data_IF_396508002230
#
_entry.id   IF_396508002230
#
_cell.length_a   1.000
_cell.length_b   1.000
_cell.length_c   1.000
_cell.angle_alpha   90.00
_cell.angle_beta   90.00
_cell.angle_gamma   90.00
#
_symmetry.space_group_name_H-M   'P 1'
#
loop_
_entity.id
_entity.type
_entity.pdbx_description
1 polymer ?
#
# COMPACT_ATOMS: atom_id res chain seq x y z
N UNK A 1 19.35 -26.23 22.52
CA UNK A 1 17.91 -26.25 21.86
C UNK A 1 18.19 -25.72 20.84
N UNK A 2 18.54 -25.75 19.31
CA UNK A 2 18.82 -25.13 18.40
C UNK A 2 17.16 -24.47 18.05
N UNK A 3 16.97 -23.36 18.37
CA UNK A 3 16.09 -22.33 18.07
C UNK A 3 16.38 -21.84 16.47
N UNK A 4 16.11 -22.72 15.44
CA UNK A 4 16.31 -22.77 14.02
C UNK A 4 14.62 -22.67 13.27
N UNK A 5 14.21 -21.16 14.23
CA UNK A 5 12.43 -21.28 13.41
C UNK A 5 12.02 -20.17 13.60
N UNK A 6 12.97 -18.81 13.63
CA UNK A 6 12.85 -17.48 14.00
C UNK A 6 13.42 -16.18 13.28
N UNK A 7 13.66 -16.63 11.72
CA UNK A 7 13.60 -15.91 10.47
C UNK A 7 12.10 -16.40 10.14
N UNK A 8 11.06 -15.92 10.59
CA UNK A 8 10.04 -15.45 9.99
C UNK A 8 10.11 -14.10 9.61
N UNK A 9 10.13 -14.61 7.97
CA UNK A 9 10.29 -13.65 6.99
C UNK A 9 9.15 -12.62 7.04
N UNK A 10 9.02 -11.65 7.81
CA UNK A 10 8.14 -11.02 8.35
C UNK A 10 8.35 -9.56 7.40
N UNK A 11 9.36 -9.51 6.63
CA UNK A 11 9.47 -8.64 5.43
C UNK A 11 9.11 -8.88 4.30
N UNK A 12 8.26 -9.75 4.12
CA UNK A 12 8.13 -10.12 2.44
C UNK A 12 6.83 -9.61 1.76
N UNK A 13 6.12 -8.78 2.46
CA UNK A 13 5.35 -7.06 2.06
C UNK A 13 5.77 -6.31 2.11
N UNK A 14 6.22 -5.24 0.74
CA UNK A 14 6.30 -4.15 0.60
C UNK A 14 5.10 -3.39 0.75
N UNK A 15 5.63 -2.19 1.26
CA UNK A 15 4.50 -0.86 1.14
C UNK A 15 4.46 0.21 0.38
N UNK A 16 3.91 0.51 -0.70
CA UNK A 16 4.06 1.53 -1.26
C UNK A 16 3.43 2.14 -1.61
N UNK A 17 3.84 3.45 -1.65
CA UNK A 17 2.97 4.59 -1.67
C UNK A 17 3.18 5.32 -3.13
N UNK A 18 2.17 6.00 -3.98
CA UNK A 18 2.43 6.96 -4.93
C UNK A 18 1.93 8.13 -5.09
N UNK A 19 2.59 9.51 -6.03
CA UNK A 19 2.29 10.19 -5.37
C UNK A 19 2.88 10.86 -6.99
N UNK A 20 1.67 11.98 -7.64
CA UNK A 20 2.03 12.09 -9.12
C UNK A 20 2.43 14.02 -8.76
N UNK A 21 2.13 14.55 -7.49
CA UNK A 21 2.17 16.16 -7.41
C UNK A 21 3.69 16.15 -6.40
N UNK A 22 4.86 17.32 -6.50
CA UNK A 22 5.74 17.44 -5.81
C UNK A 22 5.31 18.07 -5.18
N UNK A 23 3.86 19.17 -4.83
CA UNK A 23 4.00 19.79 -3.79
C UNK A 23 3.37 19.25 -2.47
N UNK A 24 3.16 17.71 -2.47
CA UNK A 24 2.73 17.30 -1.26
C UNK A 24 3.98 16.61 -0.22
N UNK A 25 4.98 17.52 -0.13
CA UNK A 25 6.37 17.11 0.22
C UNK A 25 6.16 17.00 1.35
N UNK A 26 5.68 17.89 2.69
CA UNK A 26 5.22 17.57 3.74
C UNK A 26 4.17 16.67 4.14
N UNK A 27 3.14 16.17 3.47
CA UNK A 27 2.36 15.39 3.54
C UNK A 27 3.02 13.99 3.13
N UNK A 28 4.22 13.57 2.22
CA UNK A 28 4.91 12.83 2.41
C UNK A 28 5.97 12.34 2.94
N UNK A 29 6.52 13.71 4.10
CA UNK A 29 7.37 13.57 4.89
C UNK A 29 6.67 12.82 6.09
N UNK A 30 5.59 13.18 6.48
CA UNK A 30 4.80 12.92 7.60
C UNK A 30 3.93 11.14 7.13
N UNK A 31 3.75 10.59 5.90
CA UNK A 31 3.78 9.89 6.11
C UNK A 31 4.96 8.97 6.03
N UNK A 32 6.10 8.82 5.76
CA UNK A 32 6.79 7.89 5.97
C UNK A 32 7.40 8.31 7.92
N UNK A 33 7.46 8.97 8.17
CA UNK A 33 7.63 9.59 9.68
C UNK A 33 6.85 8.28 10.11
N UNK A 34 5.46 8.28 10.04
CA UNK A 34 3.88 7.70 10.51
C UNK A 34 4.32 5.90 9.99
N UNK A 35 4.82 5.60 8.89
CA UNK A 35 4.77 4.28 8.04
C UNK A 35 6.37 4.22 7.57
N UNK A 36 7.25 4.03 8.49
CA UNK A 36 8.68 4.12 8.33
C UNK A 36 8.69 2.74 7.07
N UNK A 37 9.60 2.71 6.26
CA UNK A 37 10.02 1.69 5.26
C UNK A 37 8.59 1.44 4.05
N UNK A 38 8.10 2.62 3.92
CA UNK A 38 6.86 3.47 2.63
C UNK A 38 8.27 3.44 1.51
N UNK A 39 8.47 2.37 0.34
CA UNK A 39 8.72 2.92 -0.98
C UNK A 39 7.81 3.71 -1.74
N UNK A 40 8.35 4.87 -2.43
CA UNK A 40 7.32 6.07 -2.74
C UNK A 40 7.82 5.96 -4.22
N UNK A 41 6.55 6.28 -4.94
CA UNK A 41 6.71 5.64 -6.30
C UNK A 41 6.11 7.52 -6.85
N UNK A 42 6.61 7.69 -7.86
CA UNK A 42 6.31 9.52 -8.00
C UNK A 42 5.86 9.11 -9.58
N UNK A 43 4.68 8.92 -9.26
CA UNK A 43 3.40 8.78 -10.70
C UNK A 43 3.78 10.39 -11.35
N UNK A 44 5.20 10.83 -12.33
CA UNK A 44 5.63 11.80 -12.41
C UNK A 44 4.31 12.93 -13.50
N UNK A 45 3.34 11.66 -14.40
CA UNK A 45 2.43 12.02 -15.45
C UNK A 45 1.34 11.96 -14.68
N UNK A 46 0.80 11.40 -13.63
CA UNK A 46 -0.49 11.19 -13.10
C UNK A 46 -1.08 9.87 -13.84
N UNK A 47 -0.29 9.37 -14.77
CA UNK A 47 -0.90 7.49 -15.56
C UNK A 47 -1.56 6.66 -14.38
N UNK A 48 -0.75 6.16 -13.85
CA UNK A 48 -1.21 5.16 -12.90
C UNK A 48 -2.65 5.67 -11.91
N UNK A 49 -2.60 7.15 -11.55
CA UNK A 49 -3.81 7.70 -10.16
C UNK A 49 -4.96 7.63 -11.50
N UNK A 50 -4.51 8.27 -12.82
CA UNK A 50 -6.00 8.28 -13.82
C UNK A 50 -6.43 6.71 -14.37
N UNK A 51 -5.74 5.94 -14.74
CA UNK A 51 -6.12 4.54 -15.31
C UNK A 51 -7.14 4.13 -13.70
N UNK A 52 -6.46 4.21 -12.53
CA UNK A 52 -6.93 3.64 -11.21
C UNK A 52 -8.32 4.23 -11.12
N UNK A 53 -8.69 5.75 -11.32
CA UNK A 53 -9.71 6.15 -11.77
C UNK A 53 -10.73 6.12 -12.14
N UNK A 54 -10.11 5.70 -13.69
CA UNK A 54 -10.96 5.55 -15.16
C UNK A 54 -11.87 4.18 -14.56
N UNK A 55 -11.13 3.24 -13.62
CA UNK A 55 -11.43 1.96 -14.03
C UNK A 55 -12.01 1.30 -12.18
N UNK A 56 -12.35 2.42 -11.55
CA UNK A 56 -13.04 2.24 -10.35
C UNK A 56 -14.28 2.74 -10.09
N UNK A 57 -15.29 2.56 -8.87
CA UNK A 57 -16.85 3.00 -9.06
C UNK A 57 -16.25 4.17 -7.59
N UNK A 58 -14.83 4.42 -6.71
CA UNK A 58 -14.55 5.04 -6.29
C UNK A 58 -13.58 6.11 -6.57
N UNK A 59 -13.61 6.86 -5.90
CA UNK A 59 -13.01 8.19 -6.37
C UNK A 59 -11.53 8.39 -5.70
N UNK A 60 -10.44 7.58 -6.47
CA UNK A 60 -9.17 7.88 -5.79
C UNK A 60 -8.67 8.78 -5.63
N UNK A 61 -8.85 10.15 -6.29
CA UNK A 61 -8.23 11.66 -5.87
C UNK A 61 -8.89 12.08 -4.55
N UNK A 62 -9.67 11.41 -4.20
CA UNK A 62 -10.69 11.58 -2.53
C UNK A 62 -10.28 10.37 -1.64
N UNK A 63 -10.42 9.16 -1.79
CA UNK A 63 -10.38 8.53 -1.01
C UNK A 63 -8.85 7.91 -1.56
N UNK A 64 -8.19 6.88 0.11
CA UNK A 64 -6.82 6.17 -0.40
C UNK A 64 -6.76 5.09 0.04
N UNK A 65 -7.95 4.07 -0.31
CA UNK A 65 -8.01 2.82 -0.46
C UNK A 65 -6.72 2.09 -0.60
N UNK A 66 -6.24 0.90 0.15
CA UNK A 66 -5.20 0.15 0.26
C UNK A 66 -4.97 -1.01 -0.46
N UNK A 67 -4.28 -0.81 -1.47
CA UNK A 67 -3.73 -2.19 -2.53
C UNK A 67 -3.43 -3.20 -2.13
N UNK A 68 -3.75 -4.42 -2.01
CA UNK A 68 -2.46 -5.85 -2.09
C UNK A 68 -2.25 -6.37 -3.42
N UNK A 69 -0.91 -6.36 -3.23
CA UNK A 69 -0.37 -6.58 -5.16
C UNK A 69 0.64 -8.02 -4.48
N UNK A 70 0.25 -8.60 -5.36
CA UNK A 70 1.25 -10.08 -5.54
C UNK A 70 2.60 -10.19 -6.11
N UNK A 71 3.30 -10.74 -5.91
CA UNK A 71 4.68 -10.85 -5.94
C UNK A 71 4.87 -10.74 -7.67
N UNK A 72 3.85 -11.00 -8.24
CA UNK A 72 3.85 -10.31 -9.50
C UNK A 72 3.84 -9.24 -10.62
N UNK A 73 3.41 -8.49 -9.08
CA UNK A 73 2.76 -7.32 -9.53
C UNK A 73 1.01 -6.95 -10.02
N UNK A 74 0.14 -7.73 -9.72
CA UNK A 74 -1.17 -7.84 -10.02
C UNK A 74 -1.92 -7.53 -8.34
N UNK A 75 -2.23 -6.40 -8.58
CA UNK A 75 -3.93 -6.25 -7.68
C UNK A 75 -4.59 -7.51 -7.49
N UNK A 76 -4.70 -7.96 -6.11
CA UNK A 76 -5.27 -9.42 -5.70
C UNK A 76 -6.53 -8.78 -5.27
N UNK A 77 -6.17 -8.07 -4.37
CA UNK A 77 -7.51 -7.27 -3.54
C UNK A 77 -7.46 -5.67 -2.74
N UNK A 78 -7.96 -5.13 -2.51
CA UNK A 78 -8.22 -3.64 -1.64
C UNK A 78 -9.19 -3.68 -0.73
N UNK A 79 -8.91 -2.77 0.17
CA UNK A 79 -9.57 -2.36 1.47
C UNK A 79 -10.17 -1.21 1.02
N UNK A 80 -11.47 -0.76 1.44
CA UNK A 80 -12.15 0.54 1.71
C UNK A 80 -11.24 1.27 2.44
N UNK A 81 -11.33 2.95 2.24
CA UNK A 81 -10.95 3.94 2.94
C UNK A 81 -11.45 3.63 4.61
N UNK A 82 -10.62 3.67 5.38
CA UNK A 82 -11.27 3.44 7.47
C UNK A 82 -11.47 2.09 7.17
N UNK A 83 -11.17 1.48 6.96
CA UNK A 83 -10.72 -0.08 7.36
C UNK A 83 -10.48 -0.48 8.40
N UNK A 84 -10.84 -1.13 9.28
CA UNK A 84 -9.93 -1.39 10.67
C UNK A 84 -8.99 -2.08 10.31
N UNK A 85 -7.00 -1.61 10.70
CA UNK A 85 -6.28 -2.08 10.04
C UNK A 85 -6.58 -4.04 10.76
N UNK A 86 -7.17 -4.09 11.93
CA UNK A 86 -6.90 -5.05 12.71
C UNK A 86 -7.74 -5.83 11.72
N UNK A 87 -8.96 -5.90 10.89
CA UNK A 87 -9.80 -6.33 9.67
C UNK A 87 -8.69 -7.13 8.67
N UNK A 88 -7.88 -6.13 8.47
CA UNK A 88 -7.30 -6.21 7.00
C UNK A 88 -6.03 -7.18 7.54
N UNK A 89 -5.49 -7.03 8.78
CA UNK A 89 -4.74 -8.02 9.59
C UNK A 89 -5.11 -9.43 9.57
N UNK A 90 -6.35 -9.53 9.89
CA UNK A 90 -7.30 -11.01 9.98
C UNK A 90 -7.46 -11.62 8.55
N UNK A 91 -7.03 -10.63 7.47
CA UNK A 91 -7.86 -11.02 5.74
C UNK A 91 -6.30 -11.52 5.61
N UNK A 92 -5.79 -10.82 5.53
CA UNK A 92 -3.94 -10.91 5.50
C UNK A 92 -3.30 -12.32 5.73
N UNK A 93 -3.75 -12.68 6.90
CA UNK A 93 -3.16 -13.92 7.52
C UNK A 93 -3.97 -15.17 6.82
N UNK A 94 -4.95 -15.46 6.16
CA UNK A 94 -5.58 -16.31 5.66
C UNK A 94 -4.82 -16.22 3.81
N UNK A 95 -3.76 -15.24 3.67
CA UNK A 95 -3.64 -15.31 2.49
C UNK A 95 -1.68 -15.70 2.64
N UNK A 96 -1.66 -16.16 3.68
CA UNK A 96 -0.38 -16.79 3.74
C UNK A 96 -0.17 -17.67 4.63
#
# INVERSE_FOLDING_TARGET
QLNVALNRDIYKVRRVAFFSNLQLKTEIDDLIQEYPRTELVNDKNGVLINVLQKNSTLDMFQENPIFIIDPYGRAVMYFNPGTDPKKILKDLKVLI
#
